data_IF_960054001963
#
_entry.id   IF_960054001963
#
_cell.length_a   1.000
_cell.length_b   1.000
_cell.length_c   1.000
_cell.angle_alpha   90.00
_cell.angle_beta   90.00
_cell.angle_gamma   90.00
#
_symmetry.space_group_name_H-M   'P 1'
#
loop_
_entity.id
_entity.type
_entity.pdbx_description
1 polymer ?
#
# COMPACT_ATOMS: atom_id res chain seq x y z
N UNK A 1 -12.61 14.18 -3.11
CA UNK A 1 -11.31 13.98 -4.21
C UNK A 1 -10.02 14.49 -4.16
N UNK A 2 -9.56 15.74 -4.30
CA UNK A 2 -8.51 15.75 -4.29
C UNK A 2 -7.81 15.46 -3.17
N UNK A 3 -8.20 15.12 -1.76
CA UNK A 3 -7.11 14.26 -0.83
C UNK A 3 -6.87 13.10 -1.29
N UNK A 4 -7.85 12.38 -1.86
CA UNK A 4 -7.49 11.06 -2.47
C UNK A 4 -6.50 10.88 -3.47
N UNK A 5 -6.80 11.78 -4.55
CA UNK A 5 -5.55 12.06 -5.74
C UNK A 5 -4.20 12.32 -4.90
N UNK A 6 -4.12 13.21 -3.85
CA UNK A 6 -2.83 13.65 -3.17
C UNK A 6 -2.19 12.45 -2.98
N UNK A 7 -3.08 11.85 -2.10
CA UNK A 7 -2.60 10.05 -1.05
C UNK A 7 -2.21 9.52 -2.17
N UNK A 8 -2.99 9.26 -3.34
CA UNK A 8 -2.64 8.12 -4.28
C UNK A 8 -0.98 8.78 -4.82
N UNK A 9 -1.19 9.98 -5.44
CA UNK A 9 -0.07 10.41 -5.59
C UNK A 9 1.82 10.57 -4.90
N UNK A 10 1.54 10.61 -3.88
CA UNK A 10 2.55 10.46 -2.65
C UNK A 10 2.96 9.10 -2.67
N UNK A 11 1.75 8.44 -2.66
CA UNK A 11 2.52 6.55 -2.45
C UNK A 11 2.76 6.44 -3.81
N UNK A 12 2.51 6.94 -4.80
CA UNK A 12 3.90 6.22 -6.16
C UNK A 12 5.36 7.31 -6.06
N UNK A 13 5.21 8.19 -5.84
CA UNK A 13 6.26 9.37 -5.47
C UNK A 13 7.27 8.55 -4.71
N UNK A 14 6.77 7.93 -3.54
CA UNK A 14 7.51 7.16 -2.59
C UNK A 14 7.83 5.92 -2.98
N UNK A 15 6.98 5.10 -3.43
CA UNK A 15 7.56 3.73 -3.91
C UNK A 15 8.32 3.79 -5.40
N UNK A 16 8.30 4.61 -5.69
CA UNK A 16 9.49 5.07 -6.60
C UNK A 16 10.73 5.37 -5.98
N UNK A 17 11.17 6.41 -5.13
CA UNK A 17 11.93 6.80 -4.47
C UNK A 17 12.51 5.49 -3.67
N UNK A 18 11.77 4.61 -3.37
CA UNK A 18 12.20 3.36 -2.52
C UNK A 18 12.23 2.59 -3.26
N UNK A 19 12.19 2.40 -4.56
CA UNK A 19 12.12 1.12 -5.52
C UNK A 19 11.64 0.06 -5.54
N UNK A 20 10.30 -0.01 -4.49
CA UNK A 20 9.76 -0.77 -4.19
C UNK A 20 8.30 -1.39 -5.09
N UNK A 21 8.43 -2.66 -5.58
CA UNK A 21 7.24 -3.12 -6.59
C UNK A 21 5.93 -2.42 -6.38
N UNK A 22 5.08 -2.03 -6.98
CA UNK A 22 3.63 -1.85 -7.07
C UNK A 22 3.25 -2.69 -8.04
N UNK A 23 2.33 -3.25 -7.82
CA UNK A 23 1.28 -4.17 -8.55
C UNK A 23 -0.07 -2.86 -8.43
N UNK A 24 -0.30 -2.21 -9.47
CA UNK A 24 -1.53 -1.87 -9.92
C UNK A 24 -2.51 -2.51 -10.55
N UNK A 25 -3.54 -2.82 -9.94
CA UNK A 25 -4.85 -3.64 -10.89
C UNK A 25 -5.33 -3.02 -11.93
N UNK A 26 -4.83 -1.91 -12.23
CA UNK A 26 -5.32 -1.05 -13.42
C UNK A 26 -4.22 -1.14 -14.85
N UNK A 27 -3.06 -1.49 -14.44
CA UNK A 27 -1.93 -2.29 -14.71
C UNK A 27 -2.34 -3.77 -15.29
N UNK A 28 -2.33 -4.65 -14.63
CA UNK A 28 -2.30 -6.03 -14.13
C UNK A 28 -4.02 -6.10 -14.11
N UNK A 29 -4.28 -6.39 -15.40
CA UNK A 29 -6.18 -6.87 -15.02
C UNK A 29 -6.54 -8.30 -15.18
N UNK A 30 -5.50 -8.92 -14.21
CA UNK A 30 -5.71 -10.34 -13.69
C UNK A 30 -4.83 -10.83 -12.67
N UNK A 31 -4.74 -9.97 -11.74
CA UNK A 31 -4.26 -10.10 -10.81
C UNK A 31 -5.18 -10.47 -9.67
N UNK A 32 -5.26 -11.67 -8.84
CA UNK A 32 -6.65 -11.85 -7.88
C UNK A 32 -5.90 -11.77 -6.56
N UNK A 33 -5.88 -10.41 -5.31
CA UNK A 33 -5.62 -10.69 -4.31
C UNK A 33 -6.68 -10.57 -3.32
N UNK A 34 -6.16 -11.92 -2.42
CA UNK A 34 -7.58 -11.98 -1.31
C UNK A 34 -6.97 -11.44 0.20
N UNK A 35 -7.56 -10.71 0.54
CA UNK A 35 -7.07 -10.38 2.11
C UNK A 35 -7.79 -11.06 3.37
N UNK A 36 -8.76 -12.26 3.01
CA UNK A 36 -9.27 -12.64 3.63
C UNK A 36 -8.74 -13.83 4.53
N UNK A 37 -7.76 -14.42 4.05
CA UNK A 37 -6.90 -15.55 4.54
C UNK A 37 -5.51 -14.92 5.49
N UNK A 38 -5.68 -13.69 5.84
CA UNK A 38 -4.55 -12.77 6.67
C UNK A 38 -5.29 -13.60 8.45
N UNK A 39 -4.27 -13.90 9.01
CA UNK A 39 -4.39 -14.01 10.83
C UNK A 39 -4.29 -12.58 11.45
N UNK A 40 -3.54 -11.86 11.02
CA UNK A 40 -3.74 -10.08 11.57
C UNK A 40 -3.87 -9.51 10.07
N UNK A 41 -4.53 -7.69 10.25
CA UNK A 41 -4.76 -6.67 10.01
C UNK A 41 -4.38 -5.81 10.81
N UNK A 42 -3.06 -5.09 9.83
CA UNK A 42 -2.81 -3.95 10.63
C UNK A 42 -3.14 -2.38 9.50
N UNK A 43 -3.79 -1.82 9.93
CA UNK A 43 -4.56 -0.60 9.30
C UNK A 43 -3.15 0.91 9.42
N UNK A 44 -3.23 1.29 8.43
CA UNK A 44 -2.28 2.76 8.49
C UNK A 44 -3.30 3.56 8.09
N UNK A 45 -3.45 4.56 9.09
CA UNK A 45 -4.78 5.52 8.85
C UNK A 45 -3.95 6.74 8.28
N UNK A 46 -4.31 7.04 6.79
CA UNK A 46 -3.22 8.36 6.19
C UNK A 46 -4.05 9.75 6.87
N UNK A 47 -3.73 10.97 7.37
CA UNK A 47 -4.46 11.88 8.02
C UNK A 47 -3.45 13.13 7.54
N UNK A 48 -3.25 13.06 6.19
CA UNK A 48 -2.45 14.37 5.85
C UNK A 48 -0.57 14.48 5.89
N UNK A 49 -0.18 13.18 6.87
CA UNK A 49 1.08 13.18 7.69
C UNK A 49 1.66 11.80 6.47
N UNK A 50 2.24 12.51 5.91
CA UNK A 50 3.67 11.60 5.18
C UNK A 50 4.23 10.63 5.59
N UNK A 51 4.62 10.97 7.28
CA UNK A 51 5.08 9.90 7.63
C UNK A 51 4.64 8.48 8.19
N UNK A 52 3.48 8.61 7.84
CA UNK A 52 2.56 7.27 7.83
C UNK A 52 2.86 6.81 6.20
N UNK A 53 2.98 7.07 5.47
CA UNK A 53 3.30 6.33 3.98
C UNK A 53 4.36 5.69 4.14
N UNK A 54 5.70 6.72 4.66
CA UNK A 54 6.56 6.33 4.32
C UNK A 54 6.87 5.22 5.47
N UNK A 55 6.29 5.02 6.45
CA UNK A 55 6.11 3.71 8.01
C UNK A 55 5.72 2.54 7.19
N UNK A 56 4.82 2.79 6.55
CA UNK A 56 3.81 2.07 5.63
C UNK A 56 4.95 0.96 4.27
N UNK A 57 5.66 1.92 3.66
CA UNK A 57 6.61 1.58 2.28
C UNK A 57 7.50 1.16 3.19
N UNK A 58 8.43 1.36 3.92
CA UNK A 58 9.76 0.90 4.89
C UNK A 58 9.13 -0.33 5.20
N UNK A 59 7.60 -0.68 5.74
CA UNK A 59 7.58 -2.33 5.66
C UNK A 59 7.84 -3.10 4.65
N UNK A 60 7.35 -2.57 3.74
CA UNK A 60 7.54 -3.32 2.15
C UNK A 60 8.88 -3.43 1.82
N UNK A 61 9.98 -2.33 2.14
CA UNK A 61 11.44 -2.64 2.07
C UNK A 61 12.08 -3.74 2.75
N UNK A 62 11.40 -3.47 4.10
CA UNK A 62 12.36 -3.99 5.17
C UNK A 62 11.65 -5.53 4.89
N UNK A 63 10.42 -6.04 4.59
CA UNK A 63 10.58 -7.37 4.16
C UNK A 63 10.85 -7.44 2.55
N UNK A 64 11.46 -6.98 2.14
CA UNK A 64 11.25 -7.51 0.47
C UNK A 64 10.65 -8.06 0.07
N UNK A 65 9.24 -7.20 -0.01
CA UNK A 65 7.94 -7.47 -0.41
C UNK A 65 7.54 -6.42 -1.50
N UNK A 66 6.15 -6.82 -2.20
CA UNK A 66 5.42 -5.94 -2.96
C UNK A 66 4.32 -4.46 -2.34
N UNK A 67 3.96 -3.91 -2.98
CA UNK A 67 2.54 -3.39 -2.88
C UNK A 67 1.75 -3.49 -3.34
N UNK A 68 0.73 -3.59 -3.17
CA UNK A 68 -0.27 -3.72 -3.81
C UNK A 68 -1.34 -2.77 -3.96
N UNK A 69 -2.09 -2.47 -4.83
CA UNK A 69 -3.14 -1.18 -4.77
C UNK A 69 -3.97 -1.53 -5.63
N UNK A 70 -5.40 -1.40 -4.99
CA UNK A 70 -6.59 -2.12 -4.91
C UNK A 70 -8.08 -0.57 -4.81
N UNK A 71 -8.37 -0.58 -5.48
CA UNK A 71 -8.84 0.90 -5.39
C UNK A 71 -8.17 2.53 -4.79
N UNK A 72 -8.69 2.88 -3.93
CA UNK A 72 -7.62 4.11 -3.58
C UNK A 72 -7.07 3.73 -1.83
N UNK A 73 -6.31 2.20 -2.07
CA UNK A 73 -6.01 1.57 -0.61
C UNK A 73 -4.80 0.84 -1.63
N UNK A 74 -3.78 0.65 0.26
CA UNK A 74 -2.33 -0.07 -0.80
C UNK A 74 -2.37 -1.08 0.48
N UNK A 75 -1.59 -2.24 -0.01
CA UNK A 75 -1.32 -3.21 0.78
C UNK A 75 -0.11 -4.11 0.76
N UNK A 76 0.31 -4.23 1.72
CA UNK A 76 1.14 -5.11 1.97
C UNK A 76 1.66 -6.40 2.38
N UNK A 77 1.62 -7.40 1.76
CA UNK A 77 1.25 -9.26 2.33
C UNK A 77 2.69 -9.37 3.01
N UNK A 78 2.43 -10.25 4.07
CA UNK A 78 3.66 -10.48 4.57
C UNK A 78 3.40 -11.75 5.70
N UNK A 79 3.47 -12.97 4.97
CA UNK A 79 3.15 -14.43 5.99
C UNK A 79 1.76 -14.51 6.25
N UNK A 80 1.48 -14.37 7.65
CA UNK A 80 0.39 -13.97 8.32
C UNK A 80 -0.34 -12.65 8.42
N UNK A 81 0.55 -11.71 8.25
CA UNK A 81 0.25 -10.52 8.29
C UNK A 81 -0.51 -9.78 7.02
N UNK A 82 -1.40 -8.90 7.04
CA UNK A 82 -1.68 -7.79 6.02
C UNK A 82 -1.78 -6.48 6.43
N UNK A 83 -0.52 -5.72 5.83
CA UNK A 83 -0.37 -4.04 6.26
C UNK A 83 -1.62 -3.23 5.26
N UNK A 84 -2.38 -2.79 5.65
CA UNK A 84 -2.87 -2.12 4.68
C UNK A 84 -3.61 -0.66 4.99
N UNK A 85 -3.21 0.55 4.20
CA UNK A 85 -3.00 2.02 4.19
C UNK A 85 -4.06 2.52 3.53
N UNK A 86 -4.46 2.93 3.81
CA UNK A 86 -5.82 4.16 3.58
C UNK A 86 -5.84 5.14 4.04
N UNK A 87 -6.89 6.21 3.08
CA UNK A 87 -7.11 7.53 3.53
C UNK A 87 -8.36 7.50 3.70
N UNK A 88 -8.38 8.44 4.58
CA UNK A 88 -9.77 9.44 5.57
C UNK A 88 -10.45 10.40 4.67
#
# INVERSE_FOLDING_TARGET
MAKKELFIKRVYEIVNELKIPLIDERVYDKVAFNPGASIANVSFQFEEDESVIRGFLGLAEYFHTVVIKRKDEFYIPHSSLLFKLVSS
#
